data_IF_050243531037
#
_entry.id   IF_050243531037
#
_cell.length_a   1.000
_cell.length_b   1.000
_cell.length_c   1.000
_cell.angle_alpha   90.00
_cell.angle_beta   90.00
_cell.angle_gamma   90.00
#
_symmetry.space_group_name_H-M   'P 1'
#
loop_
_entity.id
_entity.type
_entity.pdbx_description
1 polymer ?
#
# COMPACT_ATOMS: atom_id res chain seq x y z
N UNK A 1 -32.55 -21.86 -14.96
CA UNK A 1 -31.70 -23.27 -15.25
C UNK A 1 -31.60 -23.52 -16.65
N UNK A 2 -30.10 -23.67 -17.47
CA UNK A 2 -29.48 -23.58 -18.37
C UNK A 2 -30.56 -24.60 -19.56
N UNK A 3 -31.03 -26.17 -18.78
CA UNK A 3 -31.82 -26.96 -19.32
C UNK A 3 -33.51 -27.25 -18.64
N UNK A 4 -33.68 -28.21 -19.09
CA UNK A 4 -35.13 -28.61 -18.18
C UNK A 4 -34.73 -29.62 -17.15
N UNK A 5 -33.13 -30.45 -17.16
CA UNK A 5 -32.83 -31.02 -16.57
C UNK A 5 -32.39 -30.76 -15.56
N UNK A 6 -32.59 -30.73 -13.73
CA UNK A 6 -32.46 -30.17 -12.66
C UNK A 6 -30.99 -30.40 -12.11
N UNK A 7 -30.54 -31.61 -12.59
CA UNK A 7 -28.63 -31.80 -12.74
C UNK A 7 -27.56 -30.82 -13.64
N UNK A 8 -28.14 -29.90 -14.27
CA UNK A 8 -27.82 -28.99 -14.92
C UNK A 8 -27.83 -27.39 -14.54
N UNK A 9 -28.29 -27.32 -13.24
CA UNK A 9 -28.74 -25.97 -12.37
C UNK A 9 -27.30 -25.49 -11.93
N UNK A 10 -26.96 -23.95 -12.29
CA UNK A 10 -25.52 -23.50 -11.24
C UNK A 10 -26.32 -22.24 -10.77
N UNK A 11 -25.61 -21.41 -10.31
CA UNK A 11 -25.39 -20.16 -9.77
C UNK A 11 -25.12 -18.81 -10.90
N UNK A 12 -25.70 -18.32 -11.26
CA UNK A 12 -24.96 -17.27 -12.22
C UNK A 12 -25.09 -15.85 -11.66
N UNK A 13 -25.46 -15.67 -10.33
CA UNK A 13 -25.14 -14.52 -9.30
C UNK A 13 -25.74 -14.62 -8.05
N UNK A 14 -25.11 -13.88 -7.45
CA UNK A 14 -25.07 -13.48 -5.89
C UNK A 14 -26.10 -12.34 -5.60
N UNK A 15 -26.62 -11.71 -4.89
CA UNK A 15 -27.10 -10.62 -4.27
C UNK A 15 -27.24 -10.28 -2.55
N UNK A 16 -26.64 -9.44 -2.13
CA UNK A 16 -26.90 -9.43 -0.69
C UNK A 16 -28.18 -8.66 -0.41
N UNK A 17 -28.77 -9.65 0.77
CA UNK A 17 -29.85 -9.05 0.99
C UNK A 17 -30.11 -8.42 2.47
N UNK A 18 -30.38 -6.81 2.45
CA UNK A 18 -30.14 -6.08 3.87
C UNK A 18 -28.42 -4.92 3.08
N UNK A 19 -28.37 -4.23 4.30
CA UNK A 19 -27.50 -2.87 4.61
C UNK A 19 -26.16 -4.05 4.38
N UNK A 20 -25.76 -5.18 3.87
CA UNK A 20 -24.50 -5.84 4.85
C UNK A 20 -23.94 -5.29 6.08
N UNK A 21 -24.21 -4.90 7.16
CA UNK A 21 -24.59 -4.80 8.49
C UNK A 21 -24.07 -3.40 8.62
N UNK A 22 -24.78 -2.47 7.77
CA UNK A 22 -24.56 -0.76 7.20
C UNK A 22 -23.52 -0.51 6.40
N UNK A 23 -22.56 -1.88 6.20
CA UNK A 23 -21.51 -1.57 5.12
C UNK A 23 -21.84 -0.81 3.97
N UNK A 24 -22.43 -1.14 2.78
CA UNK A 24 -22.80 -1.16 1.84
C UNK A 24 -24.41 -0.47 1.52
N UNK A 25 -24.47 0.27 2.19
CA UNK A 25 -25.74 1.65 1.97
C UNK A 25 -25.56 2.69 1.07
N UNK A 26 -24.28 3.05 0.91
CA UNK A 26 -23.69 4.03 0.54
C UNK A 26 -23.32 3.62 -1.47
N UNK A 27 -23.94 4.00 -1.96
CA UNK A 27 -23.79 3.76 -3.70
C UNK A 27 -22.31 4.40 -4.17
N UNK A 28 -22.04 5.14 -3.68
CA UNK A 28 -20.77 6.13 -4.14
C UNK A 28 -19.54 5.12 -3.35
N UNK A 29 -19.67 4.16 -3.13
CA UNK A 29 -18.65 3.37 -2.12
C UNK A 29 -19.01 2.18 -2.88
N UNK A 30 -17.94 1.79 -3.99
CA UNK A 30 -17.82 0.88 -4.22
C UNK A 30 -16.69 -0.75 -3.49
N UNK A 31 -17.26 -1.72 -3.03
CA UNK A 31 -16.48 -2.45 -1.96
C UNK A 31 -16.69 -3.75 -2.44
N UNK A 32 -15.37 -4.08 -2.25
CA UNK A 32 -14.71 -5.97 -2.63
C UNK A 32 -14.00 -5.97 -1.27
N UNK A 33 -14.82 -6.71 -0.61
CA UNK A 33 -14.50 -7.22 1.07
C UNK A 33 -14.76 -8.59 1.30
N UNK A 34 -13.53 -9.09 2.03
CA UNK A 34 -14.32 -10.62 2.81
C UNK A 34 -14.67 -10.73 3.99
N UNK A 35 -15.03 -11.81 4.45
CA UNK A 35 -15.56 -11.40 6.01
C UNK A 35 -14.64 -11.29 7.00
N UNK A 36 -13.37 -11.75 6.61
CA UNK A 36 -12.19 -10.97 7.52
C UNK A 36 -12.14 -9.72 7.59
N UNK A 37 -12.46 -9.16 6.48
CA UNK A 37 -12.73 -7.19 6.66
C UNK A 37 -10.86 -7.02 6.02
N UNK A 38 -10.49 -7.81 4.88
CA UNK A 38 -9.84 -7.22 4.13
C UNK A 38 -10.26 -6.70 3.06
N UNK A 39 -9.89 -5.47 2.71
CA UNK A 39 -10.60 -4.49 1.50
C UNK A 39 -10.46 -3.64 0.41
N UNK A 40 -10.86 -3.55 -0.52
CA UNK A 40 -10.68 -2.91 -1.66
C UNK A 40 -11.51 -1.94 -2.14
N UNK A 41 -11.33 -0.51 -1.65
CA UNK A 41 -13.00 0.41 -1.87
C UNK A 41 -12.55 1.50 -3.16
N UNK A 42 -13.43 1.54 -3.92
CA UNK A 42 -13.61 3.05 -4.44
C UNK A 42 -14.91 3.79 -4.18
N UNK A 43 -14.22 5.14 -4.04
CA UNK A 43 -15.08 6.27 -3.06
C UNK A 43 -14.82 7.40 -4.01
N UNK A 44 -15.80 8.10 -3.39
CA UNK A 44 -15.81 9.55 -4.40
C UNK A 44 -14.60 10.34 -4.58
N UNK A 45 -13.72 10.03 -3.48
CA UNK A 45 -12.38 10.96 -3.48
C UNK A 45 -10.92 9.84 -2.96
N UNK A 46 -10.83 8.78 -3.20
CA UNK A 46 -10.33 8.36 -3.25
C UNK A 46 -10.36 6.49 -3.76
N UNK A 47 -9.18 5.63 -3.78
CA UNK A 47 -9.05 4.57 -3.89
C UNK A 47 -8.20 3.98 -2.54
N UNK A 48 -8.58 2.72 -2.14
CA UNK A 48 -8.28 2.11 -0.64
C UNK A 48 -8.03 0.84 -0.94
N UNK A 49 -6.66 0.09 -0.50
CA UNK A 49 -6.78 -1.28 -0.24
C UNK A 49 -6.17 -1.61 1.27
N UNK A 50 -7.09 -1.80 2.01
CA UNK A 50 -7.24 -2.16 3.37
C UNK A 50 -6.99 -3.16 3.98
N UNK A 51 -6.47 -3.40 5.40
CA UNK A 51 -6.29 -4.99 6.03
C UNK A 51 -7.83 -4.09 6.77
N UNK A 52 -8.22 -2.93 7.66
CA UNK A 52 -9.26 -2.27 8.34
C UNK A 52 -8.19 -2.65 9.55
N UNK A 53 -7.31 -3.10 9.27
CA UNK A 53 -6.43 -3.06 10.85
C UNK A 53 -5.35 -2.44 11.13
N UNK A 54 -4.88 -0.72 10.25
CA UNK A 54 -4.14 0.08 10.93
C UNK A 54 -3.55 -0.16 9.04
N UNK A 55 -3.23 -0.98 8.01
CA UNK A 55 -2.57 -1.07 7.23
C UNK A 55 -3.31 -0.74 6.02
N UNK A 56 -2.47 0.15 4.74
CA UNK A 56 -3.30 0.51 3.94
C UNK A 56 -2.41 0.86 2.61
N UNK A 57 -2.88 0.98 1.55
CA UNK A 57 -2.36 2.02 0.44
C UNK A 57 -3.61 2.67 -0.13
N UNK A 58 -3.62 3.79 0.02
CA UNK A 58 -4.66 4.62 -0.61
C UNK A 58 -4.13 5.83 -1.37
N UNK A 59 -4.96 6.23 -2.93
CA UNK A 59 -4.83 7.19 -3.78
C UNK A 59 -6.23 8.09 -3.30
N UNK A 60 -5.71 9.58 -2.76
CA UNK A 60 -6.61 10.08 -2.48
C UNK A 60 -6.37 11.32 -3.76
N UNK A 61 -7.57 12.42 -3.95
CA UNK A 61 -7.33 13.28 -5.27
C UNK A 61 -7.13 14.61 -4.40
N UNK A 62 -6.60 14.30 -2.95
CA UNK A 62 -6.54 15.95 -2.15
C UNK A 62 -5.00 15.53 -1.29
N UNK A 63 -4.73 14.78 -1.27
CA UNK A 63 -3.37 14.33 -0.66
C UNK A 63 -2.03 13.18 -1.11
N UNK A 64 -2.61 12.57 -2.70
CA UNK A 64 -2.09 12.25 -3.46
C UNK A 64 -2.03 10.56 -2.66
N UNK A 65 -0.37 9.69 -3.06
CA UNK A 65 -0.77 8.33 -2.47
C UNK A 65 -0.08 8.38 -1.40
N UNK A 66 -0.49 7.34 -0.49
CA UNK A 66 0.11 6.76 0.79
C UNK A 66 0.05 5.12 0.99
N UNK A 67 1.09 5.13 1.46
CA UNK A 67 1.49 3.30 1.49
C UNK A 67 2.00 3.45 3.12
N UNK A 68 0.81 2.97 4.37
CA UNK A 68 0.98 2.80 5.43
C UNK A 68 1.02 1.18 5.92
N UNK A 69 2.07 1.06 6.83
CA UNK A 69 2.10 -0.18 7.31
C UNK A 69 2.58 -0.54 9.01
N UNK A 70 2.00 -1.20 10.05
CA UNK A 70 2.56 -1.33 11.04
C UNK A 70 3.74 -2.38 10.96
N UNK A 71 3.86 -2.76 10.11
CA UNK A 71 5.09 -3.78 9.87
C UNK A 71 5.96 -3.20 8.66
N UNK A 72 7.01 -3.84 8.43
CA UNK A 72 7.80 -3.72 7.40
C UNK A 72 7.49 -3.35 6.11
N UNK A 73 7.36 -2.07 5.16
CA UNK A 73 7.75 -1.88 4.03
C UNK A 73 8.87 -2.46 3.21
N UNK A 74 8.76 -3.63 2.10
CA UNK A 74 10.14 -3.92 1.29
C UNK A 74 10.26 -3.42 -0.04
N UNK A 75 10.94 -2.45 -0.79
CA UNK A 75 10.77 -2.31 -2.02
C UNK A 75 12.24 -2.51 -2.52
N UNK A 76 11.96 -3.19 -3.66
CA UNK A 76 12.99 -4.00 -4.52
C UNK A 76 12.37 -4.28 -6.17
N UNK A 77 13.85 -3.26 -6.91
CA UNK A 77 13.95 -3.57 -7.79
C UNK A 77 15.47 -4.82 -8.41
N UNK A 78 14.86 -4.90 -9.66
CA UNK A 78 16.08 -6.05 -10.57
C UNK A 78 17.00 -4.62 -11.09
N UNK A 79 16.41 -3.68 -11.80
CA UNK A 79 16.96 -3.08 -12.63
C UNK A 79 17.49 -1.18 -11.89
N UNK A 80 16.43 -0.43 -11.84
CA UNK A 80 16.45 0.59 -11.63
C UNK A 80 15.44 1.15 -10.32
N UNK A 81 16.22 1.64 -8.99
CA UNK A 81 14.76 2.16 -8.37
C UNK A 81 15.25 3.73 -8.14
N UNK A 82 14.34 4.66 -8.62
CA UNK A 82 14.33 6.07 -8.60
C UNK A 82 13.37 6.52 -8.00
N UNK A 83 14.15 7.53 -7.12
CA UNK A 83 12.95 8.38 -6.09
C UNK A 83 13.52 10.21 -6.31
N UNK A 84 12.44 10.80 -6.97
CA UNK A 84 12.47 12.67 -7.05
C UNK A 84 11.26 12.77 -6.53
N UNK A 85 11.78 14.70 -6.51
CA UNK A 85 11.28 15.79 -6.16
C UNK A 85 11.50 16.18 -7.11
N UNK A 86 10.82 17.28 -7.74
CA UNK A 86 10.91 18.20 -8.96
C UNK A 86 11.03 19.85 -8.44
N UNK A 87 10.19 19.49 -7.48
CA UNK A 87 9.74 21.41 -6.89
C UNK A 87 9.67 21.53 -5.22
N UNK A 88 10.12 20.30 -4.90
CA UNK A 88 10.41 20.71 -3.33
C UNK A 88 11.26 19.45 -2.72
N UNK A 89 11.31 19.00 -1.97
CA UNK A 89 11.72 17.97 -1.34
C UNK A 89 11.75 16.49 -0.68
N UNK A 90 12.68 16.14 -0.77
CA UNK A 90 12.27 14.29 -0.43
C UNK A 90 12.99 14.52 1.54
N UNK A 91 11.95 13.52 2.26
CA UNK A 91 12.25 13.78 3.30
C UNK A 91 12.49 12.63 4.24
N UNK A 92 13.35 11.98 4.52
CA UNK A 92 13.75 10.66 5.02
C UNK A 92 13.70 10.83 6.93
N UNK A 93 13.50 10.46 8.01
CA UNK A 93 13.24 10.21 9.00
C UNK A 93 13.03 9.02 9.65
N UNK A 94 13.90 8.34 10.57
CA UNK A 94 14.46 7.33 10.86
C UNK A 94 14.38 7.85 13.37
N UNK A 95 13.73 6.76 13.97
CA UNK A 95 13.94 6.91 15.12
C UNK A 95 14.96 6.29 15.17
N UNK A 96 15.84 5.55 14.72
CA UNK A 96 16.72 4.17 15.12
C UNK A 96 18.20 4.61 14.74
N UNK A 97 17.69 4.85 13.14
CA UNK A 97 19.43 5.10 12.06
C UNK A 97 18.70 5.27 10.90
N UNK A 98 19.43 5.62 9.98
CA UNK A 98 18.94 5.75 8.41
C UNK A 98 20.57 4.87 8.08
N UNK A 99 20.57 3.53 7.10
CA UNK A 99 21.66 3.43 6.57
C UNK A 99 21.77 2.85 5.03
N UNK A 100 23.02 3.28 4.28
CA UNK A 100 22.67 3.27 2.74
C UNK A 100 24.37 2.41 2.33
N UNK A 101 23.78 1.73 1.88
CA UNK A 101 24.68 0.43 1.59
C UNK A 101 25.23 -0.17 0.02
N UNK A 102 26.30 0.05 -0.68
CA UNK A 102 26.67 -0.20 -1.45
C UNK A 102 27.47 -1.20 -1.69
N UNK A 103 27.74 -2.74 -1.68
CA UNK A 103 28.86 -3.77 -1.11
C UNK A 103 29.19 -3.48 0.32
N UNK A 104 30.32 -2.88 0.06
CA UNK A 104 31.25 -2.59 1.56
C UNK A 104 31.56 -1.24 1.61
N UNK A 105 30.96 -0.48 0.96
CA UNK A 105 30.81 1.08 0.99
C UNK A 105 29.44 1.62 1.62
N UNK A 106 29.54 2.20 2.95
CA UNK A 106 28.21 2.24 3.66
C UNK A 106 27.85 3.78 4.15
N UNK A 107 26.75 4.28 4.82
CA UNK A 107 26.82 5.70 4.95
C UNK A 107 25.42 5.46 6.12
N UNK A 108 25.68 5.59 7.10
CA UNK A 108 25.21 5.47 8.67
C UNK A 108 25.40 6.97 9.52
N UNK A 109 23.35 7.20 9.49
CA UNK A 109 22.85 8.28 10.38
C UNK A 109 22.39 7.75 11.65
N UNK A 110 23.09 8.05 12.68
CA UNK A 110 22.31 7.83 14.09
C UNK A 110 22.22 8.68 15.13
N UNK A 111 24.56 8.81 15.76
CA UNK A 111 24.32 9.33 17.03
C UNK A 111 25.40 10.76 15.99
N UNK A 112 25.01 10.65 14.89
CA UNK A 112 26.46 11.82 13.85
C UNK A 112 26.21 11.36 12.72
N UNK A 113 27.26 11.47 11.55
CA UNK A 113 27.01 10.60 10.11
C UNK A 113 28.82 10.09 10.13
N UNK A 114 28.57 8.69 9.88
CA UNK A 114 29.35 7.78 9.63
C UNK A 114 29.95 7.51 7.82
N UNK A 115 30.70 7.20 7.66
CA UNK A 115 30.95 6.99 5.87
C UNK A 115 32.33 6.44 6.13
N UNK A 116 31.92 5.09 5.61
CA UNK A 116 33.09 4.29 5.19
C UNK A 116 33.13 3.45 3.85
N UNK A 117 34.55 3.10 3.44
CA UNK A 117 34.62 2.77 2.02
C UNK A 117 36.16 3.14 1.52
N UNK A 118 36.60 1.71 0.44
CA UNK A 118 37.58 1.99 0.13
C UNK A 118 37.97 3.75 -0.72
N UNK A 119 36.84 4.40 -1.34
CA UNK A 119 37.15 5.18 -2.51
C UNK A 119 36.22 6.23 -1.73
N UNK A 120 36.13 6.78 0.25
CA UNK A 120 35.91 7.70 0.71
C UNK A 120 36.21 9.23 0.47
N UNK A 121 35.61 10.10 -0.38
CA UNK A 121 36.82 10.95 0.06
C UNK A 121 35.62 12.49 0.17
N UNK A 122 36.24 12.86 1.66
CA UNK A 122 35.17 13.73 2.72
C UNK A 122 35.99 15.21 2.38
N UNK A 123 35.78 16.03 1.08
CA UNK A 123 36.12 17.15 0.99
C UNK A 123 35.48 18.46 1.54
#
# INVERSE_FOLDING_TARGET
FPTENEGDAYVCSAVHKGDGGGIRNNPDNKIWRNKYGKEIRLSKDKIAITSNKGDYIEISDNEGVKIVSSGSINIKAKDRLEISSEEASISIAAGKRIFILQEDTQIVLKDGISVSGEGVNIS
#
